data_IF_897288276564
#
_entry.id   IF_897288276564
#
_cell.length_a   1.000
_cell.length_b   1.000
_cell.length_c   1.000
_cell.angle_alpha   90.00
_cell.angle_beta   90.00
_cell.angle_gamma   90.00
#
_symmetry.space_group_name_H-M   'P 1'
#
loop_
_entity.id
_entity.type
_entity.pdbx_description
1 polymer ?
#
# COMPACT_ATOMS: atom_id res chain seq x y z
N UNK A 1 -39.21 58.67 28.19
CA UNK A 1 -39.59 58.10 27.31
C UNK A 1 -38.33 57.46 26.31
N UNK A 2 -36.77 58.10 26.96
CA UNK A 2 -35.81 57.76 25.89
C UNK A 2 -35.08 55.83 26.38
N UNK A 3 -35.43 56.13 27.53
CA UNK A 3 -34.93 54.63 27.91
C UNK A 3 -36.08 53.68 27.82
N UNK A 4 -36.95 53.18 27.26
CA UNK A 4 -37.81 52.33 26.56
C UNK A 4 -37.65 52.39 24.93
N UNK A 5 -37.37 53.35 24.69
CA UNK A 5 -37.05 52.75 22.92
C UNK A 5 -35.23 52.60 23.02
N UNK A 6 -34.66 52.94 24.18
CA UNK A 6 -33.33 51.72 24.11
C UNK A 6 -33.69 50.52 24.26
N UNK A 7 -34.59 49.93 25.36
CA UNK A 7 -34.46 48.90 25.49
C UNK A 7 -35.43 48.21 24.18
N UNK A 8 -36.14 48.63 23.84
CA UNK A 8 -36.86 47.97 22.40
C UNK A 8 -36.27 47.84 21.13
N UNK A 9 -34.82 48.70 21.37
CA UNK A 9 -33.94 48.58 19.68
C UNK A 9 -32.90 47.65 20.27
N UNK A 10 -32.59 47.56 21.69
CA UNK A 10 -31.69 46.66 21.72
C UNK A 10 -31.88 45.25 22.06
N UNK A 11 -33.43 44.73 22.23
CA UNK A 11 -34.04 43.75 22.10
C UNK A 11 -34.55 43.19 20.80
N UNK A 12 -34.45 44.50 19.51
CA UNK A 12 -34.99 43.97 18.21
C UNK A 12 -33.62 44.07 17.79
N UNK A 13 -32.51 44.30 18.34
CA UNK A 13 -30.97 44.24 17.68
C UNK A 13 -30.66 42.91 17.95
N UNK A 14 -31.21 42.20 19.34
CA UNK A 14 -30.57 40.61 19.69
C UNK A 14 -31.72 39.69 18.59
N UNK A 15 -32.59 40.29 18.81
CA UNK A 15 -33.71 39.12 18.06
C UNK A 15 -33.29 38.69 16.60
N UNK A 16 -32.95 39.82 16.00
CA UNK A 16 -32.07 39.86 14.49
C UNK A 16 -30.92 39.29 14.35
N UNK A 17 -30.39 39.15 15.52
CA UNK A 17 -28.76 38.47 15.94
C UNK A 17 -29.03 36.59 16.08
N UNK A 18 -30.12 36.56 16.47
CA UNK A 18 -30.13 34.97 16.51
C UNK A 18 -31.23 34.47 15.47
N UNK A 19 -31.42 34.95 14.51
CA UNK A 19 -32.36 34.70 13.52
C UNK A 19 -31.50 33.92 12.27
N UNK A 20 -30.60 33.76 12.54
CA UNK A 20 -29.56 32.95 11.45
C UNK A 20 -28.81 31.86 11.95
N UNK A 21 -29.11 30.93 12.33
CA UNK A 21 -28.95 29.71 12.93
C UNK A 21 -29.54 28.69 12.28
N UNK A 22 -30.14 28.60 11.12
CA UNK A 22 -30.20 27.91 10.24
C UNK A 22 -29.04 26.48 10.03
N UNK A 23 -29.02 25.71 11.04
CA UNK A 23 -28.06 24.37 10.73
C UNK A 23 -28.74 23.91 9.71
N UNK A 24 -28.40 23.93 8.61
CA UNK A 24 -28.77 23.60 7.04
C UNK A 24 -27.61 22.31 6.79
N UNK A 25 -27.51 21.39 7.64
CA UNK A 25 -26.11 20.53 7.55
C UNK A 25 -26.63 19.62 6.14
N UNK A 26 -27.88 20.64 4.92
CA UNK A 26 -27.44 19.85 3.72
C UNK A 26 -28.56 18.10 4.37
N UNK A 27 -28.69 18.45 5.36
CA UNK A 27 -30.11 17.15 5.66
C UNK A 27 -31.03 17.15 5.41
N UNK A 28 -31.50 16.29 4.57
CA UNK A 28 -33.48 16.19 4.30
C UNK A 28 -33.83 16.11 5.34
N UNK A 29 -35.15 16.83 5.52
CA UNK A 29 -36.11 16.67 6.85
C UNK A 29 -37.20 15.61 7.27
N UNK A 30 -37.12 14.83 8.07
CA UNK A 30 -37.08 13.66 8.02
C UNK A 30 -36.38 12.28 7.97
N UNK A 31 -35.29 12.74 7.80
CA UNK A 31 -34.18 11.40 7.67
C UNK A 31 -33.21 11.11 8.86
N UNK A 32 -33.45 9.57 8.82
CA UNK A 32 -32.83 9.58 10.24
C UNK A 32 -31.29 10.20 10.55
N UNK A 33 -30.89 10.47 11.32
CA UNK A 33 -29.26 10.87 11.89
C UNK A 33 -28.67 10.48 11.34
N UNK A 34 -27.44 10.82 10.64
CA UNK A 34 -26.75 9.81 9.67
C UNK A 34 -25.42 9.66 11.40
N UNK A 35 -24.78 8.36 11.74
CA UNK A 35 -23.55 8.12 12.27
C UNK A 35 -22.92 9.55 11.97
N UNK A 36 -22.28 9.87 12.93
CA UNK A 36 -21.09 10.73 13.19
C UNK A 36 -19.97 10.02 12.51
N UNK A 37 -19.54 10.63 10.94
CA UNK A 37 -18.12 10.08 10.24
C UNK A 37 -17.41 10.86 11.37
N UNK A 38 -16.86 9.64 11.95
CA UNK A 38 -15.24 10.21 12.79
C UNK A 38 -13.96 10.23 11.82
N UNK A 39 -13.84 11.60 11.81
CA UNK A 39 -13.09 12.45 11.22
C UNK A 39 -11.46 12.45 11.38
N UNK A 40 -11.46 11.97 12.65
CA UNK A 40 -9.82 11.66 12.73
C UNK A 40 -9.32 10.24 12.88
N UNK A 41 -9.57 9.92 11.46
CA UNK A 41 -9.56 8.29 11.54
C UNK A 41 -8.31 8.21 10.29
N UNK A 42 -7.20 9.23 10.90
CA UNK A 42 -5.32 8.56 10.49
C UNK A 42 -5.28 7.38 10.74
N UNK A 43 -5.45 6.45 9.97
CA UNK A 43 -4.62 5.09 10.00
C UNK A 43 -3.13 5.48 10.78
N UNK A 44 -2.67 4.81 11.48
CA UNK A 44 -1.08 4.84 12.11
C UNK A 44 -0.02 4.43 10.42
N UNK A 45 0.90 5.64 10.53
CA UNK A 45 2.01 5.52 9.75
C UNK A 45 1.87 5.70 8.35
N UNK A 46 0.40 6.35 8.01
CA UNK A 46 0.21 6.92 6.51
C UNK A 46 -0.49 8.42 7.01
N UNK A 47 0.07 8.96 5.88
CA UNK A 47 -0.58 10.16 5.89
C UNK A 47 -1.53 10.88 4.70
N UNK A 48 -2.72 11.74 4.97
CA UNK A 48 -3.23 12.04 4.54
C UNK A 48 -2.43 13.42 3.16
N UNK A 49 -3.29 12.59 1.67
CA UNK A 49 -2.77 13.50 -0.08
C UNK A 49 -4.30 13.75 -0.12
N UNK A 50 -4.04 15.01 0.12
CA UNK A 50 -5.56 15.44 -0.40
C UNK A 50 -5.84 15.53 -1.77
N UNK A 51 -7.22 15.78 -2.17
CA UNK A 51 -7.77 15.57 -3.10
C UNK A 51 -7.51 16.94 -4.19
N UNK A 52 -7.37 17.01 -5.42
CA UNK A 52 -6.62 18.03 -6.34
C UNK A 52 -6.50 17.78 -7.68
N UNK A 53 -5.94 18.54 -9.00
CA UNK A 53 -5.67 17.92 -10.18
C UNK A 53 -4.23 18.50 -10.25
N UNK A 54 -4.04 17.59 -11.06
CA UNK A 54 -2.04 17.67 -11.18
C UNK A 54 -2.07 17.26 -13.04
N UNK A 55 -1.06 17.56 -13.67
CA UNK A 55 -0.68 17.45 -14.55
C UNK A 55 0.55 16.45 -14.61
N UNK A 56 0.22 15.05 -15.17
CA UNK A 56 0.81 13.53 -15.23
C UNK A 56 1.88 13.73 -16.38
N UNK A 57 2.71 12.83 -16.61
CA UNK A 57 3.46 12.72 -17.24
C UNK A 57 5.14 13.56 -17.58
N UNK A 58 5.72 13.18 -18.39
CA UNK A 58 7.03 14.03 -18.45
C UNK A 58 6.34 15.33 -18.35
N UNK A 59 7.77 15.69 -17.87
CA UNK A 59 7.93 17.69 -17.41
C UNK A 59 8.88 17.83 -19.14
N UNK A 60 9.05 19.34 -19.52
CA UNK A 60 10.05 19.76 -20.21
C UNK A 60 11.59 18.63 -20.20
N UNK A 61 11.77 18.30 -19.20
CA UNK A 61 13.08 17.46 -19.03
C UNK A 61 13.05 16.16 -19.40
N UNK A 62 12.09 15.74 -20.52
CA UNK A 62 12.06 14.23 -20.34
C UNK A 62 13.34 14.02 -21.69
N UNK A 63 14.45 13.62 -21.24
CA UNK A 63 15.43 13.82 -22.00
C UNK A 63 15.29 12.34 -23.30
N UNK A 64 14.07 11.38 -23.06
CA UNK A 64 14.45 10.16 -23.71
C UNK A 64 12.77 10.53 -24.78
N UNK A 65 12.60 11.93 -24.81
CA UNK A 65 10.92 12.04 -25.97
C UNK A 65 9.63 11.27 -25.87
N UNK A 66 9.93 10.34 -24.65
CA UNK A 66 8.72 9.69 -24.99
C UNK A 66 7.38 9.59 -25.04
N UNK A 67 7.47 9.76 -26.69
CA UNK A 67 5.97 10.43 -27.07
C UNK A 67 4.71 9.12 -26.59
N UNK A 68 4.93 8.57 -25.84
CA UNK A 68 4.24 7.39 -25.23
C UNK A 68 3.04 8.01 -24.20
N UNK A 69 4.07 8.94 -23.58
CA UNK A 69 3.25 9.71 -22.25
C UNK A 69 3.18 10.92 -22.48
N UNK A 70 2.41 11.51 -22.85
CA UNK A 70 1.94 13.41 -22.53
C UNK A 70 1.36 13.72 -21.95
N UNK A 71 1.52 14.80 -21.57
CA UNK A 71 1.35 15.18 -20.34
C UNK A 71 0.01 15.89 -20.26
N UNK A 72 -1.10 14.83 -19.32
CA UNK A 72 -2.72 15.16 -19.16
C UNK A 72 -2.76 15.81 -18.00
N UNK A 73 -3.94 16.38 -17.84
CA UNK A 73 -3.91 17.28 -16.45
C UNK A 73 -5.35 16.22 -16.09
N UNK A 74 -5.16 15.11 -14.30
CA UNK A 74 -5.83 14.28 -14.01
C UNK A 74 -6.06 14.87 -12.66
N UNK A 75 -7.18 14.62 -12.37
CA UNK A 75 -7.57 14.90 -10.85
C UNK A 75 -8.23 13.59 -9.97
N UNK A 76 -7.24 13.76 -8.97
CA UNK A 76 -7.58 12.45 -7.91
C UNK A 76 -8.12 13.01 -6.66
N UNK A 77 -9.10 11.88 -6.57
CA UNK A 77 -9.47 11.66 -5.04
C UNK A 77 -8.43 11.80 -3.78
N UNK A 78 -8.97 12.63 -2.63
CA UNK A 78 -8.10 11.98 -1.94
C UNK A 78 -8.04 10.88 -0.88
N UNK A 79 -6.89 10.17 -0.28
CA UNK A 79 -6.71 8.87 0.19
C UNK A 79 -5.84 9.56 1.62
N UNK A 80 -5.78 8.62 1.74
CA UNK A 80 -4.05 7.70 2.72
C UNK A 80 -3.36 7.46 2.20
N UNK A 81 -1.94 7.62 2.77
CA UNK A 81 -0.81 7.05 1.91
C UNK A 81 0.39 6.66 3.12
N UNK A 82 1.05 5.08 2.79
CA UNK A 82 1.59 4.90 3.43
C UNK A 82 3.29 6.34 3.87
N UNK A 83 3.46 6.33 4.72
CA UNK A 83 4.66 7.34 4.77
C UNK A 83 5.92 7.15 4.41
N UNK A 84 6.37 5.48 4.14
CA UNK A 84 7.27 4.93 4.13
C UNK A 84 6.61 3.58 3.18
N UNK A 85 7.87 3.01 2.42
CA UNK A 85 7.84 1.51 2.02
C UNK A 85 7.25 0.85 2.96
N UNK A 86 6.64 -0.16 2.57
CA UNK A 86 6.40 -1.56 3.69
C UNK A 86 7.70 -1.96 3.99
N UNK A 87 8.04 -2.47 5.72
CA UNK A 87 9.12 -2.40 5.79
C UNK A 87 9.18 -4.23 6.12
N UNK A 88 10.08 -4.94 6.25
CA UNK A 88 10.24 -6.65 6.85
C UNK A 88 9.77 -6.05 7.86
N UNK A 89 9.83 -5.50 8.81
CA UNK A 89 9.25 -6.10 10.17
C UNK A 89 7.61 -5.99 9.93
N UNK A 90 7.41 -5.34 9.49
CA UNK A 90 5.36 -4.67 8.70
C UNK A 90 4.88 -6.49 8.32
N UNK A 91 5.98 -6.64 7.47
CA UNK A 91 5.40 -7.88 6.17
C UNK A 91 5.72 -9.22 7.46
N UNK A 92 7.05 -9.43 7.89
CA UNK A 92 7.08 -10.15 8.78
C UNK A 92 5.70 -10.19 9.61
N UNK A 93 4.85 -9.72 10.51
CA UNK A 93 4.05 -9.41 10.98
C UNK A 93 2.71 -10.45 10.69
N UNK A 94 2.57 -9.68 9.03
CA UNK A 94 1.82 -10.82 8.09
C UNK A 94 2.36 -11.92 7.63
N UNK A 95 3.00 -12.61 7.87
CA UNK A 95 3.94 -14.00 7.98
C UNK A 95 3.80 -14.32 9.16
N UNK A 96 4.18 -14.30 9.92
CA UNK A 96 4.02 -14.41 11.82
C UNK A 96 2.20 -15.18 11.98
N UNK A 97 1.19 -13.70 11.39
CA UNK A 97 -0.11 -13.93 11.87
C UNK A 97 -0.85 -15.37 10.71
N UNK A 98 -0.09 -15.36 9.37
CA UNK A 98 -0.80 -16.80 8.28
C UNK A 98 -0.21 -18.04 9.15
N UNK A 99 1.37 -17.85 9.61
CA UNK A 99 2.02 -18.75 10.48
C UNK A 99 1.07 -19.51 11.39
N UNK A 100 0.61 -18.88 12.45
CA UNK A 100 -0.10 -19.12 13.49
C UNK A 100 -1.24 -19.42 13.61
N UNK A 101 -2.20 -18.42 12.68
CA UNK A 101 -3.37 -19.23 11.72
C UNK A 101 -3.67 -20.51 11.26
N UNK A 102 -2.18 -20.68 10.27
CA UNK A 102 -2.95 -22.28 9.95
C UNK A 102 -2.34 -22.90 11.01
N UNK A 103 -1.13 -22.58 11.88
CA UNK A 103 -1.00 -23.54 13.20
C UNK A 103 -2.31 -23.94 14.01
N UNK A 104 -2.84 -22.44 14.53
CA UNK A 104 -4.18 -23.02 15.34
C UNK A 104 -5.11 -24.00 13.86
N UNK A 105 -5.37 -23.71 13.31
CA UNK A 105 -6.15 -24.75 12.08
C UNK A 105 -5.96 -26.31 12.44
N UNK A 106 -4.58 -26.11 12.53
CA UNK A 106 -3.65 -27.88 12.69
C UNK A 106 -4.11 -28.63 13.67
N UNK A 107 -4.60 -27.57 14.96
CA UNK A 107 -4.45 -28.14 15.87
C UNK A 107 -5.34 -28.21 16.75
N UNK A 108 -6.45 -27.38 15.95
CA UNK A 108 -8.16 -27.50 16.37
C UNK A 108 -8.14 -27.31 17.85
N UNK A 109 -9.75 -27.91 17.96
CA UNK A 109 -9.58 -28.31 19.46
C UNK A 109 -10.24 -26.70 20.44
N UNK A 110 -9.91 -26.61 21.35
CA UNK A 110 -9.81 -25.55 22.20
C UNK A 110 -8.95 -23.90 21.26
N UNK A 111 -8.06 -24.34 19.69
CA UNK A 111 -7.75 -23.53 19.15
C UNK A 111 -8.44 -23.18 18.03
N UNK A 112 -10.23 -23.33 18.32
CA UNK A 112 -11.08 -22.65 17.21
C UNK A 112 -12.56 -22.46 18.31
N UNK A 113 -12.88 -21.47 17.89
CA UNK A 113 -14.12 -20.78 18.60
C UNK A 113 -15.53 -20.95 17.29
N UNK A 114 -16.62 -21.84 18.08
CA UNK A 114 -17.66 -22.36 17.23
C UNK A 114 -18.66 -20.95 17.22
N UNK A 115 -19.01 -20.52 16.49
CA UNK A 115 -19.91 -19.03 16.56
C UNK A 115 -21.33 -20.11 16.30
N UNK A 116 -22.44 -19.10 16.86
CA UNK A 116 -24.12 -19.59 17.24
C UNK A 116 -24.51 -20.36 15.55
N UNK A 117 -23.85 -19.50 14.50
CA UNK A 117 -23.84 -19.79 13.07
C UNK A 117 -23.67 -21.28 12.57
N UNK A 118 -22.38 -21.75 13.43
CA UNK A 118 -22.02 -22.96 12.94
C UNK A 118 -20.47 -22.43 12.15
N UNK A 119 -20.10 -21.01 12.60
CA UNK A 119 -18.62 -20.59 11.70
C UNK A 119 -17.52 -20.68 13.09
N UNK A 120 -16.28 -21.22 12.29
CA UNK A 120 -15.79 -21.82 12.65
C UNK A 120 -14.39 -20.06 12.93
N UNK A 121 -13.85 -19.73 13.96
CA UNK A 121 -13.32 -18.85 14.19
C UNK A 121 -12.16 -18.70 15.06
N UNK A 122 -10.60 -18.35 14.68
CA UNK A 122 -9.30 -18.53 15.30
C UNK A 122 -9.78 -18.03 17.16
N UNK A 123 -9.01 -19.09 17.85
CA UNK A 123 -9.11 -18.40 19.31
C UNK A 123 -7.47 -17.75 19.55
N UNK A 124 -7.31 -16.34 18.82
CA UNK A 124 -6.36 -15.76 19.69
C UNK A 124 -5.76 -16.09 20.92
N UNK A 125 -6.45 -16.32 21.73
CA UNK A 125 -6.23 -16.45 23.04
C UNK A 125 -5.50 -17.52 23.46
N UNK A 126 -5.53 -18.28 22.97
CA UNK A 126 -4.35 -19.84 23.27
C UNK A 126 -3.26 -19.95 22.71
N UNK A 127 -2.33 -20.13 23.14
CA UNK A 127 -1.06 -19.65 22.90
C UNK A 127 -0.70 -20.72 22.16
N UNK A 128 0.08 -21.27 20.83
CA UNK A 128 0.91 -21.77 20.41
C UNK A 128 2.44 -22.41 21.14
N UNK A 129 2.42 -23.94 21.47
CA UNK A 129 3.75 -24.04 21.98
C UNK A 129 4.19 -25.03 20.64
N UNK A 130 5.74 -24.51 20.49
CA UNK A 130 6.24 -24.20 19.23
C UNK A 130 7.09 -26.03 19.48
N UNK A 131 7.18 -26.09 20.60
CA UNK A 131 8.68 -26.70 21.39
C UNK A 131 8.35 -28.07 20.84
N UNK A 132 9.72 -28.82 20.49
CA UNK A 132 9.65 -29.76 19.92
C UNK A 132 8.75 -30.99 20.54
N UNK A 133 8.66 -31.02 21.73
CA UNK A 133 8.04 -32.16 22.82
C UNK A 133 6.93 -31.26 23.58
N UNK A 134 5.95 -30.72 22.50
CA UNK A 134 4.72 -30.37 22.89
C UNK A 134 3.70 -31.30 22.64
N UNK A 135 2.60 -31.21 23.33
CA UNK A 135 1.26 -31.82 22.79
C UNK A 135 1.04 -31.47 20.99
N UNK A 136 0.89 -29.76 20.60
CA UNK A 136 1.05 -29.81 19.51
C UNK A 136 2.02 -30.04 18.29
N UNK A 137 3.23 -30.37 18.96
CA UNK A 137 4.23 -31.02 17.75
C UNK A 137 4.34 -32.01 16.84
N UNK A 138 2.68 -33.01 17.16
CA UNK A 138 2.63 -33.68 16.35
C UNK A 138 1.83 -33.48 14.97
N UNK A 139 0.65 -32.27 15.91
CA UNK A 139 0.01 -31.50 14.85
C UNK A 139 0.65 -30.78 13.65
N UNK A 140 1.51 -30.19 14.17
CA UNK A 140 2.63 -29.20 13.63
C UNK A 140 3.50 -29.72 12.33
N UNK A 141 4.01 -31.12 12.80
CA UNK A 141 4.75 -31.82 12.02
C UNK A 141 4.95 -31.27 10.57
N UNK A 142 3.44 -31.02 10.01
CA UNK A 142 3.53 -30.71 8.39
C UNK A 142 3.83 -29.82 7.98
N UNK A 143 3.83 -28.60 9.23
CA UNK A 143 4.53 -27.50 8.64
C UNK A 143 5.84 -27.30 8.45
N UNK A 144 6.71 -28.40 8.78
CA UNK A 144 8.18 -28.05 8.78
C UNK A 144 9.01 -28.75 7.44
N UNK A 145 9.78 -28.72 7.15
CA UNK A 145 10.73 -29.22 6.10
C UNK A 145 10.68 -30.45 6.60
N UNK A 146 10.19 -31.82 5.86
CA UNK A 146 11.23 -32.95 5.24
C UNK A 146 12.15 -32.73 6.02
N UNK A 147 12.67 -34.10 6.55
CA UNK A 147 14.26 -34.62 7.24
C UNK A 147 15.31 -34.58 6.15
N UNK A 148 15.41 -34.61 4.98
CA UNK A 148 16.22 -34.55 3.46
C UNK A 148 16.00 -33.24 3.33
N UNK A 149 15.10 -31.86 3.84
CA UNK A 149 15.67 -30.80 3.71
C UNK A 149 15.86 -29.55 4.58
N UNK A 150 16.19 -30.51 5.34
CA UNK A 150 17.04 -29.41 6.81
C UNK A 150 18.02 -29.57 6.87
N UNK A 151 18.34 -28.11 6.86
CA UNK A 151 20.24 -27.39 7.09
C UNK A 151 20.10 -27.68 8.24
N UNK A 152 21.62 -28.50 8.89
CA UNK A 152 21.72 -29.27 9.84
C UNK A 152 21.37 -30.02 10.43
N UNK A 153 19.98 -30.52 10.13
CA UNK A 153 18.89 -31.10 10.91
C UNK A 153 18.17 -29.97 11.60
N UNK A 154 18.23 -28.74 11.66
CA UNK A 154 17.28 -28.07 12.66
C UNK A 154 15.65 -27.96 11.63
N UNK A 155 15.17 -28.33 12.57
CA UNK A 155 13.73 -28.15 12.07
C UNK A 155 12.77 -26.32 11.67
N UNK A 156 12.68 -26.48 10.80
CA UNK A 156 12.45 -25.08 10.63
C UNK A 156 11.00 -25.29 9.60
N UNK A 157 10.36 -23.91 9.63
CA UNK A 157 8.92 -24.24 8.85
C UNK A 157 9.48 -23.77 7.58
N UNK A 158 8.64 -24.82 6.59
CA UNK A 158 8.39 -24.83 5.27
C UNK A 158 7.52 -23.49 5.02
N UNK A 159 8.64 -22.00 3.79
CA UNK A 159 7.99 -20.77 3.95
C UNK A 159 6.75 -21.33 2.31
N UNK A 160 7.52 -22.34 1.63
CA UNK A 160 6.27 -22.72 0.99
C UNK A 160 4.81 -23.51 1.46
N UNK A 161 4.36 -23.90 2.50
CA UNK A 161 3.55 -23.51 3.40
C UNK A 161 2.71 -22.65 3.67
N UNK A 162 3.25 -21.67 3.70
CA UNK A 162 2.68 -20.41 4.34
C UNK A 162 1.73 -19.84 3.35
N UNK A 163 0.61 -19.96 3.14
CA UNK A 163 -0.12 -19.95 1.70
C UNK A 163 -1.40 -18.94 2.61
N UNK A 164 -1.78 -17.77 2.11
CA UNK A 164 -2.88 -16.91 2.60
C UNK A 164 -4.05 -16.84 1.18
N UNK A 165 -5.47 -16.79 1.55
CA UNK A 165 -6.23 -16.85 0.77
C UNK A 165 -7.13 -15.02 1.18
N UNK A 166 -6.73 -14.27 -0.15
CA UNK A 166 -7.33 -13.36 0.05
C UNK A 166 -8.56 -13.50 -0.87
N UNK A 167 -9.68 -11.84 -0.93
CA UNK A 167 -10.79 -12.30 -1.53
C UNK A 167 -10.71 -10.77 -1.95
N UNK A 168 -11.15 -10.35 -3.58
CA UNK A 168 -11.62 -9.25 -3.62
C UNK A 168 -13.16 -8.75 -4.21
N UNK A 169 -13.58 -7.77 -4.30
CA UNK A 169 -15.03 -7.55 -5.31
C UNK A 169 -14.88 -6.68 -6.44
N UNK A 170 -15.19 -7.34 -8.09
CA UNK A 170 -15.12 -6.59 -9.35
C UNK A 170 -16.23 -6.24 -8.99
N UNK A 171 -16.20 -4.57 -8.79
CA UNK A 171 -16.87 -3.49 -8.88
C UNK A 171 -17.32 -3.22 -10.15
N UNK A 172 -16.73 -3.09 -10.93
CA UNK A 172 -16.48 -2.79 -12.73
C UNK A 172 -17.24 -3.67 -13.33
N UNK A 173 -17.49 -5.13 -12.65
CA UNK A 173 -18.15 -6.01 -13.04
C UNK A 173 -19.32 -6.18 -13.24
N UNK A 174 -19.43 -6.36 -12.20
CA UNK A 174 -21.15 -5.95 -10.98
C UNK A 174 -21.85 -4.50 -11.40
N UNK A 175 -20.88 -3.61 -11.76
CA UNK A 175 -21.86 -2.06 -12.39
C UNK A 175 -22.34 -2.24 -13.80
N UNK A 176 -21.66 -3.52 -14.52
CA UNK A 176 -22.26 -3.11 -15.93
C UNK A 176 -23.89 -3.91 -16.07
N UNK A 177 -24.69 -2.97 -16.76
CA UNK A 177 -26.16 -3.47 -17.03
C UNK A 177 -26.30 -4.77 -17.20
N UNK A 178 -25.76 -5.91 -17.40
CA UNK A 178 -26.40 -6.82 -18.40
C UNK A 178 -25.68 -8.23 -17.09
N UNK A 179 -25.43 -7.52 -15.68
CA UNK A 179 -25.00 -8.29 -14.62
C UNK A 179 -25.79 -8.17 -13.56
N UNK A 180 -26.80 -6.79 -13.53
CA UNK A 180 -27.31 -6.61 -12.27
C UNK A 180 -28.48 -7.76 -11.55
N UNK A 181 -28.59 -8.66 -12.67
CA UNK A 181 -29.68 -10.30 -12.14
C UNK A 181 -28.59 -11.07 -11.60
N UNK A 182 -27.39 -10.89 -11.82
CA UNK A 182 -26.13 -11.88 -11.22
C UNK A 182 -25.95 -11.86 -9.30
N UNK A 183 -25.81 -13.52 -9.25
CA UNK A 183 -25.79 -13.33 -7.50
C UNK A 183 -24.01 -12.49 -7.28
N UNK A 184 -24.30 -11.89 -6.27
CA UNK A 184 -23.02 -11.33 -6.06
C UNK A 184 -21.99 -12.48 -5.31
N UNK A 185 -22.39 -13.36 -5.51
CA UNK A 185 -20.74 -14.21 -5.69
C UNK A 185 -20.16 -14.47 -6.68
N UNK A 186 -20.63 -14.45 -8.12
CA UNK A 186 -20.39 -14.27 -9.04
C UNK A 186 -18.94 -13.43 -8.99
N UNK A 187 -19.26 -12.21 -8.86
CA UNK A 187 -18.37 -11.16 -8.73
C UNK A 187 -17.14 -11.17 -7.38
N UNK A 188 -17.26 -11.70 -6.36
CA UNK A 188 -16.12 -12.28 -5.89
C UNK A 188 -15.30 -13.31 -5.73
N UNK A 189 -13.96 -12.94 -6.53
CA UNK A 189 -12.73 -13.57 -6.77
C UNK A 189 -12.37 -13.68 -5.30
N UNK A 190 -11.39 -15.16 -5.51
CA UNK A 190 -10.45 -15.42 -4.24
C UNK A 190 -9.07 -15.89 -4.87
N UNK A 191 -8.07 -15.64 -4.60
CA UNK A 191 -6.45 -16.24 -4.65
C UNK A 191 -5.83 -16.59 -3.34
N UNK A 192 -4.90 -17.85 -3.53
CA UNK A 192 -4.34 -18.16 -2.40
C UNK A 192 -2.72 -18.17 -2.90
N UNK A 193 -2.29 -17.59 -2.28
CA UNK A 193 -0.57 -17.25 -2.07
C UNK A 193 0.42 -17.49 -1.22
N UNK A 194 1.63 -17.66 -1.93
CA UNK A 194 2.36 -18.24 -0.76
C UNK A 194 3.44 -17.03 -0.31
N UNK A 195 3.18 -16.53 0.59
CA UNK A 195 2.95 -15.31 0.81
C UNK A 195 4.98 -15.15 1.57
N UNK A 196 5.71 -15.52 1.97
CA UNK A 196 7.12 -15.73 2.21
C UNK A 196 7.74 -15.04 0.73
N UNK A 197 8.47 -13.61 1.07
CA UNK A 197 9.22 -13.22 0.19
C UNK A 197 10.33 -14.29 -0.37
N UNK A 198 10.82 -14.14 -1.87
CA UNK A 198 11.56 -14.54 -2.32
C UNK A 198 13.62 -13.84 -1.86
N UNK A 199 13.63 -14.91 -0.78
CA UNK A 199 15.58 -14.10 -0.53
C UNK A 199 16.19 -14.46 -1.40
N UNK A 200 15.95 -15.28 -2.69
CA UNK A 200 16.86 -15.80 -3.52
C UNK A 200 16.79 -14.66 -4.80
N UNK A 201 16.08 -13.73 -4.76
CA UNK A 201 16.38 -12.73 -5.47
C UNK A 201 17.23 -11.88 -5.47
N UNK A 202 18.24 -11.72 -4.37
CA UNK A 202 18.76 -11.49 -4.40
C UNK A 202 20.65 -11.88 -4.89
N UNK A 203 20.53 -13.05 -5.74
CA UNK A 203 21.71 -14.06 -5.73
C UNK A 203 21.10 -13.59 -7.42
N UNK A 204 19.45 -13.89 -7.71
CA UNK A 204 18.99 -14.16 -8.73
C UNK A 204 19.90 -12.78 -9.84
N UNK A 205 19.24 -11.54 -8.88
CA UNK A 205 19.74 -10.43 -9.77
C UNK A 205 20.76 -10.07 -9.98
N UNK A 206 21.65 -10.33 -9.37
CA UNK A 206 22.77 -9.87 -9.29
C UNK A 206 24.33 -11.53 -9.25
N UNK A 207 24.16 -12.26 -10.04
CA UNK A 207 24.47 -13.67 -10.08
C UNK A 207 26.40 -13.71 -9.51
N UNK A 208 27.17 -12.96 -10.17
CA UNK A 208 28.37 -12.35 -9.73
C UNK A 208 28.84 -11.59 -8.54
N UNK A 209 27.70 -11.01 -7.46
CA UNK A 209 27.86 -10.27 -6.11
C UNK A 209 27.58 -11.67 -5.36
N UNK A 210 28.31 -11.19 -4.30
CA UNK A 210 28.86 -11.63 -2.79
C UNK A 210 27.34 -11.64 -2.41
N UNK A 211 26.37 -12.38 -2.56
CA UNK A 211 25.61 -11.93 -1.71
C UNK A 211 24.48 -12.51 -0.90
N UNK A 212 24.93 -13.78 -0.45
CA UNK A 212 24.53 -15.11 0.44
C UNK A 212 23.83 -14.21 1.57
N UNK A 213 24.86 -13.30 2.35
CA UNK A 213 24.64 -12.69 3.79
C UNK A 213 23.07 -11.97 3.29
N UNK A 214 22.84 -11.67 2.29
CA UNK A 214 21.40 -10.70 1.79
C UNK A 214 20.36 -11.91 1.87
N UNK A 215 20.49 -12.80 0.94
CA UNK A 215 19.82 -13.63 0.63
C UNK A 215 19.04 -14.33 1.85
N UNK A 216 20.48 -15.06 2.94
CA UNK A 216 19.62 -15.54 4.28
C UNK A 216 19.55 -14.29 5.53
N UNK A 217 19.97 -13.32 5.72
CA UNK A 217 19.77 -12.23 6.67
C UNK A 217 18.64 -10.89 6.16
N UNK A 218 18.32 -10.61 5.30
CA UNK A 218 17.63 -9.45 5.17
C UNK A 218 16.19 -9.47 5.41
N UNK A 219 15.67 -10.36 5.42
CA UNK A 219 14.01 -10.53 5.66
C UNK A 219 14.15 -10.71 6.75
N UNK A 220 14.61 -11.91 7.39
CA UNK A 220 14.70 -12.28 9.20
C UNK A 220 15.63 -11.84 9.91
N UNK A 221 16.09 -10.90 9.60
CA UNK A 221 17.23 -10.19 10.89
C UNK A 221 17.25 -8.97 11.24
N UNK A 222 16.65 -8.95 12.51
CA UNK A 222 16.14 -7.73 13.48
C UNK A 222 17.02 -6.08 13.01
N UNK A 223 18.55 -6.12 12.38
CA UNK A 223 19.10 -5.34 12.03
C UNK A 223 18.40 -4.29 10.45
N UNK A 224 17.40 -5.81 9.63
CA UNK A 224 16.79 -4.95 8.21
C UNK A 224 15.22 -4.38 8.72
N UNK A 225 15.18 -4.41 10.14
CA UNK A 225 13.83 -4.36 10.63
C UNK A 225 12.85 -3.14 10.01
N UNK A 226 13.50 -1.85 9.40
CA UNK A 226 13.27 -0.98 9.09
C UNK A 226 13.56 -0.47 7.69
N UNK A 227 14.35 -1.82 7.30
CA UNK A 227 14.59 -1.72 5.66
C UNK A 227 13.18 -1.94 4.93
N UNK A 228 13.12 -1.63 3.60
CA UNK A 228 11.56 -2.19 2.93
C UNK A 228 11.65 -3.52 2.47
N UNK A 229 10.91 -4.17 2.59
CA UNK A 229 10.31 -5.88 1.97
C UNK A 229 10.91 -5.42 0.50
N UNK A 230 11.45 -6.81 0.07
CA UNK A 230 11.55 -6.79 -1.16
C UNK A 230 11.76 -8.76 -1.71
N UNK A 231 11.91 -8.82 -2.83
CA UNK A 231 11.79 -10.42 -3.10
C UNK A 231 9.89 -10.62 -3.12
N UNK A 232 9.28 -9.28 -3.21
CA UNK A 232 7.89 -9.99 -3.22
C UNK A 232 7.01 -9.57 -4.84
N UNK A 233 6.42 -10.50 -4.77
CA UNK A 233 5.19 -10.39 -6.30
C UNK A 233 4.39 -9.73 -5.91
N UNK A 234 3.36 -8.74 -7.07
CA UNK A 234 2.42 -8.53 -7.18
C UNK A 234 1.27 -8.79 -6.32
N UNK A 235 0.96 -10.24 -6.87
CA UNK A 235 -0.01 -10.78 -5.82
C UNK A 235 0.62 -10.69 -4.35
N UNK A 236 1.93 -11.06 -4.05
CA UNK A 236 2.15 -10.91 -2.79
C UNK A 236 1.95 -9.94 -1.39
N UNK A 237 2.01 -8.65 -2.62
CA UNK A 237 1.48 -7.39 -2.09
C UNK A 237 0.17 -7.00 -1.69
N UNK A 238 -0.66 -7.64 -3.02
CA UNK A 238 -1.96 -7.61 -2.94
C UNK A 238 -2.48 -8.49 -1.90
N UNK A 239 -1.99 -9.75 -1.52
CA UNK A 239 -2.77 -10.20 -0.36
C UNK A 239 -2.05 -9.44 1.19
N UNK A 240 -0.89 -8.71 1.30
CA UNK A 240 -0.68 -7.89 2.50
C UNK A 240 -1.52 -7.06 2.53
N UNK A 241 -1.76 -6.42 1.77
CA UNK A 241 -3.23 -5.11 1.66
C UNK A 241 -4.31 -5.54 2.23
N UNK A 242 -4.71 -7.20 1.70
CA UNK A 242 -6.00 -7.71 1.90
C UNK A 242 -5.96 -8.24 3.75
N UNK A 243 -4.75 -8.71 3.73
CA UNK A 243 -4.30 -9.02 5.44
C UNK A 243 -4.96 -7.87 6.04
N UNK A 244 -3.71 -6.66 5.62
CA UNK A 244 -4.37 -5.54 6.32
C UNK A 244 -5.68 -4.87 6.75
N UNK A 245 -6.41 -4.68 5.49
CA UNK A 245 -7.96 -4.27 5.48
C UNK A 245 -8.58 -5.11 6.27
N UNK A 246 -8.65 -6.95 6.54
CA UNK A 246 -9.16 -7.48 7.52
C UNK A 246 -8.78 -7.35 8.54
N UNK A 247 -7.47 -7.59 9.33
CA UNK A 247 -7.02 -6.70 10.35
C UNK A 247 -7.36 -6.05 11.19
N UNK A 248 -7.67 -5.03 10.16
CA UNK A 248 -7.81 -3.26 11.27
C UNK A 248 -9.37 -3.49 11.05
N UNK A 249 -10.16 -3.79 9.83
CA UNK A 249 -11.57 -4.10 10.33
C UNK A 249 -12.21 -4.77 11.27
N UNK A 250 -11.71 -5.82 11.80
CA UNK A 250 -11.92 -6.75 12.34
C UNK A 250 -11.72 -6.44 14.30
N UNK A 251 -10.21 -5.48 13.92
CA UNK A 251 -10.58 -4.60 15.61
C UNK A 251 -11.63 -3.39 15.89
N UNK A 252 -11.53 -2.51 14.42
CA UNK A 252 -13.02 -1.65 14.22
C UNK A 252 -14.62 -2.34 14.65
N UNK A 253 -14.62 -3.37 14.21
CA UNK A 253 -16.03 -4.08 14.46
C UNK A 253 -15.99 -4.57 16.05
N UNK A 254 -14.90 -5.32 16.65
CA UNK A 254 -15.23 -5.13 18.19
C UNK A 254 -14.78 -4.12 18.78
N UNK A 255 -14.68 -2.79 18.45
CA UNK A 255 -14.78 -1.23 19.13
C UNK A 255 -16.38 -1.12 18.58
N UNK A 256 -16.82 -1.24 18.42
CA UNK A 256 -18.01 -1.19 17.40
C UNK A 256 -18.41 0.17 16.38
N UNK A 257 -16.84 0.20 16.00
CA UNK A 257 -16.76 1.32 14.65
C UNK A 257 -17.42 1.06 13.31
N UNK A 258 -17.44 1.46 12.66
CA UNK A 258 -17.57 1.71 10.89
C UNK A 258 -16.26 1.26 10.64
N UNK A 259 -16.62 -0.27 9.66
CA UNK A 259 -15.38 -0.40 8.68
C UNK A 259 -15.15 0.55 7.55
N UNK A 260 -13.66 0.45 7.27
CA UNK A 260 -12.60 1.50 6.15
C UNK A 260 -13.22 0.73 4.96
N UNK A 261 -12.52 1.48 4.05
CA UNK A 261 -12.58 0.70 2.27
C UNK A 261 -11.19 -0.41 2.34
N UNK A 262 -10.90 -0.80 1.87
CA UNK A 262 -10.22 -1.83 1.37
C UNK A 262 -8.71 -0.90 1.39
N UNK A 263 -7.55 -1.72 2.07
CA UNK A 263 -6.39 -1.26 1.96
C UNK A 263 -5.51 -2.04 0.40
N UNK A 264 -5.43 -1.09 -0.08
CA UNK A 264 -4.84 -1.50 -1.83
C UNK A 264 -3.32 -0.98 -2.24
N UNK A 265 -2.55 -1.71 -3.10
CA UNK A 265 -2.02 -0.37 -3.95
C UNK A 265 -2.24 0.73 -4.35
N UNK A 266 -1.06 1.49 -4.17
CA UNK A 266 -1.59 3.16 -5.01
C UNK A 266 -2.02 2.72 -6.66
N UNK A 267 -2.39 3.18 -6.97
CA UNK A 267 -3.04 3.03 -8.92
C UNK A 267 -1.74 4.53 -9.41
N UNK A 268 -1.19 4.19 -10.62
CA UNK A 268 -0.42 4.64 -11.33
C UNK A 268 -0.19 5.99 -11.13
N UNK A 269 -0.80 7.05 -11.33
CA UNK A 269 -1.56 8.26 -11.03
C UNK A 269 -1.54 8.99 -9.77
N UNK A 270 -1.96 7.90 -8.54
CA UNK A 270 -2.23 8.41 -7.08
C UNK A 270 -1.10 8.29 -6.78
N UNK A 271 0.22 7.43 -6.88
CA UNK A 271 1.55 6.95 -6.35
C UNK A 271 2.31 8.80 -6.95
N UNK A 272 2.22 9.15 -8.61
CA UNK A 272 2.64 9.84 -9.05
C UNK A 272 2.06 11.85 -8.33
N UNK A 273 0.87 11.83 -8.16
CA UNK A 273 0.36 12.79 -7.48
C UNK A 273 1.35 12.98 -6.13
N UNK A 274 1.17 12.11 -5.09
CA UNK A 274 1.75 12.03 -4.33
C UNK A 274 2.97 12.37 -4.15
N UNK A 275 3.89 11.60 -5.33
CA UNK A 275 5.49 12.11 -5.47
C UNK A 275 5.68 13.02 -5.56
N UNK A 276 4.65 13.98 -6.41
CA UNK A 276 4.98 14.91 -6.73
C UNK A 276 5.10 16.37 -5.72
N UNK A 277 4.22 15.66 -4.15
CA UNK A 277 3.80 16.76 -2.93
C UNK A 277 3.23 17.88 -3.39
N UNK A 278 2.67 18.07 -4.24
CA UNK A 278 1.59 19.12 -4.69
C UNK A 278 2.38 20.04 -5.49
N UNK A 279 3.63 19.79 -6.24
CA UNK A 279 4.37 20.73 -7.00
C UNK A 279 4.10 20.08 -8.21
N UNK A 280 4.04 21.15 -9.06
CA UNK A 280 3.72 21.61 -10.37
C UNK A 280 4.95 21.25 -11.39
N UNK A 281 4.81 20.21 -12.26
CA UNK A 281 5.66 19.66 -13.18
C UNK A 281 7.08 19.37 -12.41
N UNK A 282 7.21 18.91 -11.41
CA UNK A 282 8.83 18.62 -10.68
C UNK A 282 8.70 17.24 -11.15
N UNK A 283 10.56 17.43 -11.51
CA UNK A 283 10.97 15.95 -12.06
C UNK A 283 10.92 15.41 -10.75
N UNK A 284 11.20 15.72 -9.23
CA UNK A 284 11.58 14.80 -8.32
C UNK A 284 10.84 14.92 -6.79
N UNK A 285 10.89 14.47 -6.17
CA UNK A 285 9.44 14.56 -4.76
C UNK A 285 10.35 16.06 -4.15
N UNK A 286 11.59 16.33 -4.35
CA UNK A 286 12.13 17.91 -3.69
C UNK A 286 12.02 18.91 -4.40
N UNK A 287 11.27 18.82 -5.61
CA UNK A 287 11.43 20.19 -6.80
C UNK A 287 12.73 20.53 -7.56
N UNK A 288 13.38 20.29 -7.32
CA UNK A 288 14.31 20.90 -8.18
C UNK A 288 14.94 19.78 -9.01
N UNK A 289 15.75 20.07 -10.17
CA UNK A 289 15.90 19.26 -11.43
C UNK A 289 17.77 18.09 -10.96
N UNK A 290 18.27 18.68 -9.57
CA UNK A 290 18.96 18.32 -9.11
C UNK A 290 19.27 17.06 -8.41
N UNK A 291 19.99 16.01 -8.57
CA UNK A 291 19.94 14.48 -7.41
C UNK A 291 20.75 14.83 -6.28
N UNK A 292 21.62 15.79 -5.98
CA UNK A 292 22.84 16.50 -5.01
C UNK A 292 21.88 17.90 -4.31
N UNK A 293 21.92 17.99 -2.83
CA UNK A 293 21.90 19.30 -2.36
C UNK A 293 22.71 20.36 -2.44
N UNK A 294 22.84 21.43 -2.26
CA UNK A 294 23.74 22.56 -1.99
C UNK A 294 25.40 22.29 -1.34
N UNK A 295 25.11 20.75 -0.50
CA UNK A 295 26.58 20.34 0.47
C UNK A 295 26.91 19.74 -0.52
N UNK A 296 26.11 19.02 -1.66
CA UNK A 296 26.78 17.76 -2.44
C UNK A 296 26.04 16.75 -1.86
N UNK A 297 25.58 16.45 -0.86
CA UNK A 297 24.70 15.11 -0.74
C UNK A 297 23.99 14.76 -1.26
N UNK A 298 23.50 13.32 -1.90
CA UNK A 298 22.58 13.23 -2.23
C UNK A 298 21.36 12.90 -1.82
N UNK A 299 20.28 12.77 -2.49
CA UNK A 299 18.64 13.09 -2.22
C UNK A 299 17.94 11.75 -2.30
N UNK A 300 18.48 11.27 -2.53
CA UNK A 300 17.77 9.99 -3.19
C UNK A 300 18.74 9.08 -2.93
N UNK A 301 18.68 7.21 -2.59
CA UNK A 301 19.11 5.95 -2.96
C UNK A 301 19.29 5.86 -3.87
N UNK A 302 20.18 5.45 -4.89
CA UNK A 302 20.26 4.95 -6.74
C UNK A 302 21.97 5.17 -6.79
N UNK A 303 21.85 4.44 -8.45
CA UNK A 303 23.19 4.36 -8.51
C UNK A 303 23.87 5.76 -8.79
N UNK A 304 24.54 6.56 -8.63
CA UNK A 304 24.90 7.45 -8.87
C UNK A 304 25.97 8.16 -9.70
N UNK A 305 26.93 6.82 -9.74
CA UNK A 305 27.55 6.84 -10.79
C UNK A 305 28.38 5.41 -10.90
N UNK A 306 29.49 4.78 -12.10
CA UNK A 306 29.97 3.82 -12.51
C UNK A 306 30.75 3.65 -10.95
N UNK A 307 30.50 2.37 -10.18
CA UNK A 307 31.21 1.75 -9.17
C UNK A 307 31.17 2.38 -7.89
N UNK A 308 30.20 3.91 -7.99
CA UNK A 308 30.21 4.31 -6.55
C UNK A 308 29.01 4.46 -5.83
N UNK A 309 28.73 3.23 -5.65
CA UNK A 309 26.94 2.94 -5.12
C UNK A 309 27.27 3.34 -3.44
N UNK A 310 28.26 3.01 -2.77
CA UNK A 310 27.69 3.91 -1.24
C UNK A 310 28.43 5.33 -0.83
N UNK A 311 28.11 6.07 -1.45
CA UNK A 311 28.81 7.07 -1.77
C UNK A 311 28.10 8.36 -0.51
N UNK A 312 27.12 8.07 -0.36
CA UNK A 312 26.34 8.77 1.24
C UNK A 312 25.71 7.50 1.64
N UNK A 313 26.10 6.61 1.78
CA UNK A 313 26.16 4.94 2.90
C UNK A 313 24.80 4.16 2.33
N UNK A 314 24.46 4.31 1.03
CA UNK A 314 23.45 3.49 0.19
C UNK A 314 24.26 2.56 -0.30
N UNK A 315 24.75 0.83 0.09
CA UNK A 315 25.37 0.44 -1.06
C UNK A 315 24.11 -0.93 -1.76
N UNK A 316 23.03 -1.06 -1.32
CA UNK A 316 21.81 -1.47 -1.57
C UNK A 316 20.37 -0.76 -0.84
N UNK A 317 19.55 -1.54 -0.42
CA UNK A 317 19.02 -0.98 0.05
C UNK A 317 18.81 -0.10 1.22
N UNK A 318 18.43 1.20 2.22
CA UNK A 318 18.66 1.80 2.93
C UNK A 318 17.40 1.67 4.03
N UNK A 319 17.50 2.07 4.96
CA UNK A 319 16.32 2.51 6.10
C UNK A 319 15.00 3.61 5.22
N UNK A 320 13.72 2.76 5.40
CA UNK A 320 12.95 3.28 5.03
C UNK A 320 12.40 5.38 5.38
N UNK A 321 13.35 5.60 6.04
CA UNK A 321 13.17 6.95 6.61
C UNK A 321 14.77 7.58 6.27
N UNK A 322 15.59 7.21 5.57
CA UNK A 322 17.04 7.37 5.64
C UNK A 322 17.25 8.94 4.86
N UNK A 323 16.40 9.17 3.88
CA UNK A 323 16.41 10.55 3.20
C UNK A 323 14.97 11.17 4.04
N UNK A 324 15.15 12.82 3.68
CA UNK A 324 14.18 13.78 3.52
C UNK A 324 12.48 13.26 3.30
N UNK A 325 11.20 13.26 3.60
CA UNK A 325 10.20 13.04 3.20
C UNK A 325 10.00 14.35 2.07
N UNK A 326 8.99 14.36 1.40
CA UNK A 326 8.40 15.11 -0.06
C UNK A 326 7.32 16.08 0.92
N UNK A 327 7.07 17.18 0.39
CA UNK A 327 5.72 18.27 1.25
C UNK A 327 4.48 17.77 1.74
N UNK A 328 3.94 16.55 1.13
CA UNK A 328 3.17 15.72 2.04
C UNK A 328 3.50 14.78 3.15
N UNK A 329 5.16 14.59 3.22
CA UNK A 329 5.37 13.78 4.51
C UNK A 329 6.26 12.17 4.16
N UNK A 330 5.65 11.90 2.86
CA UNK A 330 6.31 10.43 2.48
C UNK A 330 7.66 10.77 1.80
N UNK A 331 8.18 9.52 3.03
CA UNK A 331 9.52 9.22 2.65
C UNK A 331 9.86 8.22 0.97
N UNK A 332 11.15 8.37 0.80
CA UNK A 332 11.85 7.70 -0.46
C UNK A 332 10.62 7.55 -1.88
N UNK A 333 10.16 8.38 -1.96
CA UNK A 333 9.10 8.89 -3.37
C UNK A 333 10.18 8.70 -4.69
N UNK A 334 11.33 8.70 -4.17
CA UNK A 334 12.14 8.33 -5.23
C UNK A 334 13.51 7.58 -4.38
N UNK A 335 13.73 6.61 -5.76
CA UNK A 335 14.62 5.66 -5.22
C UNK A 335 14.63 4.77 -4.25
N UNK A 336 15.46 4.29 -3.25
CA UNK A 336 15.36 3.03 -2.38
C UNK A 336 14.69 1.93 -3.09
N UNK A 337 13.09 1.39 -3.35
CA UNK A 337 12.95 0.66 -3.92
C UNK A 337 12.00 0.54 -5.21
N UNK A 338 11.85 0.30 -6.13
CA UNK A 338 10.84 0.65 -6.54
C UNK A 338 9.33 0.21 -6.17
N UNK A 339 8.49 0.64 -6.50
CA UNK A 339 6.94 0.49 -6.01
C UNK A 339 5.96 -0.18 -7.04
N UNK A 340 5.12 -1.34 -6.51
CA UNK A 340 4.25 -2.18 -7.16
C UNK A 340 3.28 -0.98 -7.08
N UNK A 341 2.53 -0.79 -8.30
CA UNK A 341 1.12 -0.10 -8.32
C UNK A 341 0.14 -1.12 -8.81
N UNK A 342 -1.03 -1.00 -8.48
CA UNK A 342 -2.28 -1.48 -8.96
C UNK A 342 -2.79 -1.48 -10.20
N UNK A 343 -1.84 -0.41 -11.08
CA UNK A 343 -1.83 -0.36 -12.38
C UNK A 343 -1.45 -1.20 -13.38
N UNK A 344 -2.07 -2.13 -14.61
CA UNK A 344 -1.49 -2.97 -15.56
C UNK A 344 -0.90 -1.95 -16.63
N UNK A 345 0.13 -2.06 -16.91
CA UNK A 345 1.37 -1.47 -17.68
C UNK A 345 0.73 -1.43 -19.16
N UNK A 346 0.69 -0.51 -19.67
CA UNK A 346 0.23 -0.34 -20.80
C UNK A 346 0.83 0.74 -21.77
N UNK A 347 1.90 0.98 -23.16
CA UNK A 347 2.82 1.55 -23.17
C UNK A 347 1.99 3.48 -23.58
N UNK A 348 0.63 3.39 -24.40
CA UNK A 348 0.06 3.67 -24.74
C UNK A 348 -1.14 4.23 -23.83
N UNK A 349 -1.03 4.01 -22.71
CA UNK A 349 -2.32 3.92 -21.75
C UNK A 349 -2.89 5.76 -21.55
N UNK A 350 -2.38 6.81 -21.45
CA UNK A 350 -2.34 8.15 -21.11
C UNK A 350 -3.15 8.71 -22.71
N UNK A 351 -2.89 7.67 -23.53
CA UNK A 351 -4.29 8.30 -24.47
C UNK A 351 -5.56 8.07 -24.42
N UNK A 352 -5.67 7.07 -23.96
CA UNK A 352 -7.18 6.36 -23.31
C UNK A 352 -7.61 6.74 -22.01
N UNK A 353 -6.96 6.98 -21.08
CA UNK A 353 -6.90 6.94 -19.76
C UNK A 353 -8.22 8.29 -19.84
N UNK A 354 -9.26 7.82 -18.70
CA UNK A 354 -9.86 8.94 -18.43
C UNK A 354 -9.04 9.67 -17.54
N UNK A 355 -9.93 11.41 -17.49
CA UNK A 355 -9.08 12.66 -16.59
C UNK A 355 -9.66 12.65 -15.23
N UNK A 356 -10.39 11.41 -14.32
CA UNK A 356 -11.15 11.47 -12.79
C UNK A 356 -10.55 10.37 -12.35
N UNK A 357 -9.78 10.31 -11.72
CA UNK A 357 -8.88 8.81 -10.67
C UNK A 357 -9.15 7.67 -12.10
N UNK A 358 -7.98 8.06 -12.98
CA UNK A 358 -7.94 7.16 -14.09
C UNK A 358 -7.22 5.62 -13.27
N UNK A 359 -8.07 3.90 -13.70
CA UNK A 359 -7.15 3.38 -13.11
C UNK A 359 -7.72 1.90 -14.22
N UNK A 360 -6.50 1.70 -14.34
CA UNK A 360 -6.16 0.44 -15.62
C UNK A 360 -5.83 -0.70 -14.45
N UNK A 361 -6.97 -1.93 -14.94
CA UNK A 361 -6.73 -2.87 -14.03
C UNK A 361 -6.81 -3.94 -15.24
N UNK A 362 -6.07 -4.79 -15.22
CA UNK A 362 -6.17 -6.24 -15.45
C UNK A 362 -5.10 -7.06 -14.49
N UNK A 363 -5.85 -8.42 -14.80
CA UNK A 363 -5.70 -9.11 -13.76
C UNK A 363 -5.18 -10.49 -14.40
N UNK A 364 -4.15 -10.52 -14.83
CA UNK A 364 -3.86 -11.58 -15.72
C UNK A 364 -3.87 -13.03 -14.87
N UNK A 365 -3.90 -14.04 -16.40
CA UNK A 365 -3.87 -15.02 -15.87
C UNK A 365 -2.62 -15.93 -16.18
N UNK A 366 -2.56 -17.06 -15.62
CA UNK A 366 -1.45 -17.87 -16.71
C UNK A 366 -1.20 -18.02 -18.00
N UNK A 367 -2.45 -18.41 -18.31
CA UNK A 367 -2.44 -18.55 -19.96
C UNK A 367 -2.30 -17.01 -20.69
N UNK A 368 -2.34 -16.32 -19.77
CA UNK A 368 -2.15 -14.80 -20.84
C UNK A 368 -0.66 -14.76 -21.33
N UNK A 369 -0.52 -14.07 -22.65
CA UNK A 369 0.62 -13.29 -22.92
C UNK A 369 1.33 -12.73 -21.76
N UNK A 370 2.66 -12.73 -22.10
CA UNK A 370 4.01 -11.70 -20.99
C UNK A 370 3.26 -10.78 -20.70
N UNK A 371 3.13 -9.81 -22.21
CA UNK A 371 2.96 -8.78 -22.18
C UNK A 371 1.52 -7.95 -21.25
N UNK A 372 1.14 -8.78 -21.14
CA UNK A 372 -0.78 -8.60 -20.01
C UNK A 372 -0.24 -9.05 -19.11
N UNK A 373 1.10 -9.66 -18.39
CA UNK A 373 0.98 -10.02 -16.81
C UNK A 373 2.27 -8.54 -16.39
N UNK A 374 2.23 -7.58 -17.24
CA UNK A 374 3.25 -6.27 -16.53
C UNK A 374 2.42 -5.51 -15.66
N UNK A 375 2.98 -5.15 -14.63
CA UNK A 375 2.49 -3.75 -13.78
C UNK A 375 3.24 -3.06 -13.88
N UNK A 376 2.98 -1.55 -13.62
CA UNK A 376 3.33 -0.45 -13.30
C UNK A 376 4.38 -0.27 -12.16
N UNK A 377 5.17 -0.44 -11.83
CA UNK A 377 6.58 0.47 -10.79
C UNK A 377 6.98 1.71 -11.34
N UNK A 378 6.93 1.98 -10.08
CA UNK A 378 7.58 3.57 -10.08
C UNK A 378 8.43 3.70 -8.93
N UNK A 379 9.02 4.90 -9.41
CA UNK A 379 10.24 5.83 -7.96
C UNK A 379 11.31 5.20 -8.12
N UNK A 380 11.63 4.05 -9.11
CA UNK A 380 12.50 3.71 -9.49
C UNK A 380 13.97 3.74 -8.00
N UNK A 381 14.80 2.87 -8.46
CA UNK A 381 15.87 2.06 -6.88
C UNK A 381 17.21 2.26 -6.90
N UNK A 382 17.44 1.95 -6.05
CA UNK A 382 18.67 1.59 -5.80
C UNK A 382 19.92 1.21 -6.95
N UNK A 383 19.92 0.28 -7.60
CA UNK A 383 20.55 -0.35 -8.94
C UNK A 383 20.13 0.99 -10.00
N UNK A 384 19.16 1.68 -10.44
CA UNK A 384 18.80 2.66 -10.91
C UNK A 384 19.70 3.86 -11.30
N UNK A 385 19.90 4.46 -12.24
CA UNK A 385 20.12 5.53 -12.40
C UNK A 385 19.26 7.00 -12.12
N UNK A 386 19.54 8.31 -11.97
CA UNK A 386 18.84 9.37 -11.74
C UNK A 386 17.50 9.49 -12.77
N UNK A 387 17.42 9.22 -14.19
CA UNK A 387 16.76 9.27 -14.97
C UNK A 387 15.31 8.03 -14.50
N UNK A 388 15.42 7.00 -13.75
CA UNK A 388 13.92 6.12 -13.33
C UNK A 388 13.73 6.99 -12.39
N UNK A 389 14.11 7.97 -11.13
CA UNK A 389 14.07 8.31 -10.06
C UNK A 389 13.02 9.38 -10.25
N UNK A 390 12.82 9.73 -11.81
CA UNK A 390 12.15 11.00 -11.65
C UNK A 390 10.59 10.95 -11.74
N UNK A 391 9.60 11.33 -11.11
CA UNK A 391 8.38 11.19 -10.22
C UNK A 391 7.47 10.76 -12.05
N UNK A 392 7.77 11.48 -12.81
CA UNK A 392 6.75 11.04 -14.26
C UNK A 392 7.35 9.23 -14.70
N UNK A 393 8.37 9.15 -14.67
CA UNK A 393 9.25 7.76 -15.36
C UNK A 393 8.29 6.51 -14.77
N UNK A 394 7.87 5.71 -15.65
CA UNK A 394 7.28 4.76 -15.87
C UNK A 394 8.15 3.94 -15.96
N UNK A 395 8.23 2.75 -15.35
CA UNK A 395 8.69 1.39 -15.49
C UNK A 395 7.64 0.48 -14.98
N UNK A 396 8.25 -1.29 -15.26
CA UNK A 396 6.90 -1.96 -15.29
C UNK A 396 7.87 -3.47 -14.86
N UNK A 397 7.31 -4.39 -14.44
CA UNK A 397 8.16 -5.56 -14.20
C UNK A 397 6.95 -6.89 -13.99
N UNK A 398 7.24 -7.81 -14.38
CA UNK A 398 5.72 -9.28 -14.53
C UNK A 398 5.33 -9.45 -13.19
N UNK A 399 4.23 -9.52 -12.87
CA UNK A 399 3.59 -9.30 -11.79
C UNK A 399 3.29 -10.84 -11.18
N UNK A 400 4.20 -11.81 -11.77
CA UNK A 400 4.52 -13.07 -10.73
C UNK A 400 6.06 -12.77 -10.51
N UNK A 401 7.11 -11.69 -10.89
CA UNK A 401 8.29 -11.70 -10.70
C UNK A 401 8.80 -11.10 -9.28
N UNK A 402 9.60 -11.59 -8.53
CA UNK A 402 11.09 -11.48 -7.74
C UNK A 402 11.90 -10.73 -7.92
N UNK A 403 12.07 -9.17 -7.32
CA UNK A 403 13.15 -8.60 -7.40
C UNK A 403 14.10 -7.67 -6.00
N UNK A 404 14.80 -7.80 -6.52
CA UNK A 404 15.64 -7.39 -4.98
C UNK A 404 15.42 -5.49 -4.85
N UNK A 405 14.90 -5.32 -5.73
CA UNK A 405 14.75 -3.48 -5.92
C UNK A 405 13.54 -3.33 -5.67
N UNK A 406 12.34 -3.88 -5.77
CA UNK A 406 11.26 -3.62 -5.76
C UNK A 406 10.10 -4.13 -4.64
N UNK A 407 9.62 -3.24 -4.05
CA UNK A 407 8.68 -2.99 -2.69
C UNK A 407 7.23 -2.58 -2.65
N UNK A 408 6.72 -2.17 -2.16
CA UNK A 408 5.20 -1.40 -2.27
C UNK A 408 4.97 -0.45 -1.25
N UNK A 409 3.97 0.12 -1.07
CA UNK A 409 3.53 0.70 -0.24
C UNK A 409 1.46 0.69 -0.16
N UNK A 410 1.09 0.75 0.51
CA UNK A 410 -0.81 0.69 0.54
C UNK A 410 -0.84 2.31 0.63
N UNK A 411 -2.15 2.08 0.22
CA UNK A 411 -3.64 3.14 -0.08
C UNK A 411 -4.44 3.04 0.83
N UNK A 412 -5.15 3.95 0.97
CA UNK A 412 -6.45 4.12 1.69
C UNK A 412 -7.30 5.02 1.56
N UNK A 413 -8.33 4.52 0.18
CA UNK A 413 -9.25 5.98 0.07
C UNK A 413 -10.00 6.64 0.89
N UNK A 414 -9.91 7.71 1.13
CA UNK A 414 -10.20 8.77 1.66
C UNK A 414 -12.10 8.77 1.58
N UNK A 415 -13.01 8.15 2.61
CA UNK A 415 -14.40 8.91 2.13
C UNK A 415 -15.28 9.69 2.56
N UNK A 416 -14.32 10.38 3.50
CA UNK A 416 -14.62 11.86 4.31
C UNK A 416 -15.08 12.47 3.27
N UNK A 417 -15.36 14.23 4.79
CA UNK A 417 -14.89 15.05 3.85
C UNK A 417 -13.45 15.32 3.14
N UNK A 418 -12.88 16.86 2.55
CA UNK A 418 -11.53 16.89 2.59
C UNK A 418 -11.21 17.81 3.67
N UNK A 419 -10.03 17.56 4.70
CA UNK A 419 -9.76 18.18 5.94
C UNK A 419 -9.67 19.72 5.92
N UNK A 420 -9.47 20.20 4.36
CA UNK A 420 -10.02 21.65 4.43
C UNK A 420 -11.14 22.34 4.91
N UNK A 421 -12.34 21.51 4.70
CA UNK A 421 -13.62 21.80 5.26
C UNK A 421 -13.51 22.31 6.48
N UNK A 422 -12.59 21.61 7.20
CA UNK A 422 -12.99 21.68 9.04
C UNK A 422 -11.64 22.53 9.22
N UNK A 423 -11.44 23.32 8.59
CA UNK A 423 -10.66 25.22 9.16
C UNK A 423 -11.24 26.37 8.69
#
# INVERSE_FOLDING_TARGET
MNRLRLVAIATFLIAYLSGCKSGYDGQLVGAADRPQWDNNLLPYGMVYVPSGTFTTGPSDQDINYSFNAKAKAISINGFYMDETEVTNNEYRQFVYWVKDSIAHMMIGGDHLLEGEDGTQSINWEMPIDWSANSEDAGALESMYYSEADRLYGVKDVDPRKLEYEFSWFLWRDAALRENFNKPRSTFIKKKKVAIYPDTLCWIRDFTYSYNEPMTRSYFSHPAYDDYPVVGVTWDQANAFCGWRTRLWNDNRSKNGEAPVDEFRLPIEHEWEYAARGGRIASPYPWGGPYLRNTKGCLLANFKPGRGNYPEDGGFYTVKSTAYWPNDYGLYNMAGNVAEWTLTAFFENSYSFVHDKNPDIRYDAKDEDPTTLKRKVIRGGSWKDVGYFLQTSTRSWEYQDSTKSYVGFRCVLPFLGRSMSDFN
#
